data_IF_375359929351
#
_entry.id   IF_375359929351
#
_cell.length_a   1.000
_cell.length_b   1.000
_cell.length_c   1.000
_cell.angle_alpha   90.00
_cell.angle_beta   90.00
_cell.angle_gamma   90.00
#
_symmetry.space_group_name_H-M   'P 1'
#
loop_
_entity.id
_entity.type
_entity.pdbx_description
1 polymer ?
#
# COMPACT_ATOMS: atom_id res chain seq x y z
N UNK A 1 -8.22 -22.18 4.27
CA UNK A 1 -7.07 -22.86 3.73
C UNK A 1 -6.72 -23.04 2.37
N UNK A 2 -6.29 -22.69 1.70
CA UNK A 2 -4.34 -22.75 2.73
C UNK A 2 -3.12 -21.50 2.24
N UNK A 3 -2.78 -21.38 3.15
CA UNK A 3 -1.50 -20.51 2.88
C UNK A 3 -0.28 -21.37 3.16
N UNK A 4 0.50 -21.64 2.30
CA UNK A 4 1.83 -22.06 2.69
C UNK A 4 2.55 -22.14 0.83
N UNK A 5 3.67 -21.71 0.89
CA UNK A 5 4.72 -21.59 1.71
C UNK A 5 5.83 -20.20 1.31
N UNK A 6 6.62 -19.78 2.39
CA UNK A 6 7.56 -19.34 1.93
C UNK A 6 9.24 -20.08 2.19
N UNK A 7 10.03 -20.26 1.93
CA UNK A 7 11.46 -21.33 1.99
C UNK A 7 12.78 -20.11 1.70
N UNK A 8 13.15 -20.61 3.05
CA UNK A 8 14.67 -19.48 2.87
C UNK A 8 15.43 -20.44 2.39
N UNK A 9 16.62 -19.68 1.67
CA UNK A 9 17.80 -19.82 2.16
C UNK A 9 19.00 -18.86 1.19
N UNK A 10 20.06 -18.18 2.25
CA UNK A 10 21.31 -17.54 2.07
C UNK A 10 22.57 -18.00 1.81
N UNK A 11 23.50 -17.33 1.15
CA UNK A 11 24.85 -16.99 1.18
C UNK A 11 25.14 -17.57 -0.04
N UNK A 12 26.28 -16.72 -0.43
CA UNK A 12 27.51 -16.13 -0.79
C UNK A 12 28.62 -16.14 -1.46
N UNK A 13 29.19 -14.85 -1.57
CA UNK A 13 30.22 -14.82 -2.44
C UNK A 13 31.14 -13.10 -2.11
N UNK A 14 32.23 -13.69 -1.62
CA UNK A 14 33.47 -12.69 -1.49
C UNK A 14 33.75 -12.03 -2.53
N UNK A 15 34.43 -10.60 -2.89
CA UNK A 15 35.28 -9.93 -3.72
C UNK A 15 35.60 -8.57 -3.70
N UNK A 16 37.21 -8.39 -2.66
CA UNK A 16 37.63 -7.12 -2.91
C UNK A 16 38.42 -6.89 -3.95
N UNK A 17 38.81 -5.73 -4.19
CA UNK A 17 39.31 -4.46 -3.72
C UNK A 17 39.04 -2.96 -4.46
N UNK A 18 39.55 -2.14 -3.55
CA UNK A 18 40.30 -1.29 -3.52
C UNK A 18 40.87 -0.16 -4.60
N UNK A 19 40.56 1.40 -4.16
CA UNK A 19 41.04 2.39 -5.45
C UNK A 19 40.60 3.84 -5.36
N UNK A 20 40.75 4.74 -4.67
CA UNK A 20 40.34 6.32 -4.49
C UNK A 20 40.91 7.01 -5.47
N UNK A 21 40.81 8.59 -5.27
CA UNK A 21 39.43 9.03 -4.36
C UNK A 21 38.86 10.77 -5.08
N UNK A 22 38.18 11.66 -5.21
CA UNK A 22 38.03 13.17 -5.58
C UNK A 22 36.88 12.89 -6.36
N UNK A 23 35.78 14.19 -6.33
CA UNK A 23 35.45 15.35 -5.81
C UNK A 23 33.77 14.97 -4.68
N UNK A 24 33.69 16.20 -3.56
CA UNK A 24 32.62 16.01 -3.08
C UNK A 24 32.06 17.54 -3.55
N UNK A 25 30.74 17.09 -3.89
CA UNK A 25 29.83 18.06 -4.32
C UNK A 25 28.66 18.16 -3.12
N UNK A 26 28.50 19.18 -2.58
CA UNK A 26 27.24 19.24 -1.22
C UNK A 26 25.96 18.72 -1.61
N UNK A 27 25.06 18.89 -1.03
CA UNK A 27 23.88 18.70 -1.12
C UNK A 27 23.04 17.56 -2.23
N UNK A 28 23.23 16.34 -1.80
CA UNK A 28 21.93 15.81 -1.53
C UNK A 28 21.38 15.31 -0.29
N UNK A 29 19.69 15.53 0.19
CA UNK A 29 19.49 15.32 1.46
C UNK A 29 19.27 13.67 2.19
N UNK A 30 20.53 13.87 2.88
CA UNK A 30 20.11 12.31 3.78
C UNK A 30 18.76 11.71 4.26
N UNK A 31 18.73 10.83 3.23
CA UNK A 31 17.43 10.36 3.18
C UNK A 31 17.94 9.54 4.03
N UNK A 32 17.71 9.25 5.70
CA UNK A 32 17.79 9.02 6.72
C UNK A 32 17.42 7.45 6.66
N UNK A 33 18.49 6.19 6.17
CA UNK A 33 18.91 5.33 6.94
C UNK A 33 18.49 4.20 7.95
N UNK A 34 17.12 5.30 8.35
CA UNK A 34 16.34 4.81 9.84
C UNK A 34 15.39 3.08 9.27
N UNK A 35 16.28 2.66 9.99
CA UNK A 35 15.76 0.77 9.85
C UNK A 35 14.26 1.18 10.16
N UNK A 36 13.38 0.81 9.27
CA UNK A 36 11.81 1.23 9.67
C UNK A 36 11.70 -0.49 10.26
N UNK A 37 11.72 0.67 11.63
CA UNK A 37 11.42 -0.93 12.87
C UNK A 37 10.02 -0.99 12.68
N UNK A 38 9.16 -0.51 12.54
CA UNK A 38 8.08 -0.33 11.96
C UNK A 38 6.95 -0.07 10.78
N UNK A 39 6.22 -0.17 10.17
CA UNK A 39 5.54 0.63 9.52
C UNK A 39 4.53 1.83 9.42
N UNK A 40 4.79 2.55 8.58
CA UNK A 40 4.37 3.86 8.82
C UNK A 40 2.58 3.75 9.21
N UNK A 41 1.83 4.64 10.23
CA UNK A 41 0.86 4.85 9.95
C UNK A 41 0.12 5.74 10.57
N UNK A 42 -1.15 6.40 9.56
CA UNK A 42 -1.22 7.81 9.79
C UNK A 42 -2.54 8.24 10.43
N UNK A 43 -2.44 9.16 11.50
CA UNK A 43 -3.86 9.50 12.14
C UNK A 43 -5.08 10.13 10.97
N UNK A 44 -6.18 10.08 11.61
CA UNK A 44 -7.66 10.11 11.25
C UNK A 44 -7.99 9.74 9.26
N UNK A 45 -6.95 8.09 9.08
CA UNK A 45 -7.62 7.19 8.69
C UNK A 45 -8.76 6.03 9.23
N UNK A 46 -8.99 5.04 8.31
CA UNK A 46 -9.44 3.94 8.83
C UNK A 46 -8.76 2.88 7.88
N UNK A 47 -8.64 1.79 9.25
CA UNK A 47 -7.86 0.64 8.21
C UNK A 47 -8.42 -0.98 8.24
N UNK A 48 -8.78 -1.50 7.20
CA UNK A 48 -8.87 -2.70 7.37
C UNK A 48 -8.07 -3.69 7.69
N UNK A 49 -8.00 -5.37 8.36
CA UNK A 49 -7.74 -6.50 8.60
C UNK A 49 -6.90 -6.61 7.41
N UNK A 50 -7.47 -6.24 6.17
CA UNK A 50 -6.47 -6.86 5.03
C UNK A 50 -5.32 -5.90 4.74
N UNK A 51 -5.03 -4.69 5.66
CA UNK A 51 -4.18 -4.00 5.34
C UNK A 51 -4.33 -3.23 4.13
N UNK A 52 -5.52 -2.10 4.15
CA UNK A 52 -6.23 -1.09 2.99
C UNK A 52 -6.35 -0.24 4.19
N UNK A 53 -6.46 1.10 3.50
CA UNK A 53 -6.61 2.31 4.15
C UNK A 53 -8.00 3.12 3.46
N UNK A 54 -8.83 3.77 4.62
CA UNK A 54 -9.99 4.90 3.92
C UNK A 54 -9.84 5.90 4.46
N UNK A 55 -9.57 6.72 3.53
CA UNK A 55 -9.60 8.57 4.00
C UNK A 55 -11.10 8.61 3.57
N UNK A 56 -11.96 9.30 5.23
CA UNK A 56 -13.34 9.74 4.24
C UNK A 56 -13.14 11.08 3.77
N UNK A 57 -13.59 11.82 2.71
CA UNK A 57 -13.63 13.07 2.27
C UNK A 57 -15.25 13.52 2.22
N UNK A 58 -16.06 13.92 3.16
CA UNK A 58 -17.56 13.91 2.61
C UNK A 58 -18.29 12.64 2.54
N UNK A 59 -19.08 12.43 1.44
CA UNK A 59 -19.05 11.07 1.20
C UNK A 59 -18.63 10.09 0.61
N UNK A 60 -17.87 10.31 0.05
CA UNK A 60 -16.60 9.96 -0.76
C UNK A 60 -15.35 9.08 0.11
N UNK A 61 -15.33 7.95 -0.06
CA UNK A 61 -14.36 7.03 0.75
C UNK A 61 -12.69 7.03 -0.67
N UNK A 62 -11.81 7.92 0.01
CA UNK A 62 -10.19 7.40 -0.97
C UNK A 62 -9.94 6.13 0.00
N UNK A 63 -9.48 5.28 -1.33
CA UNK A 63 -8.88 3.86 -0.83
C UNK A 63 -7.74 3.79 -1.68
N UNK A 64 -6.59 3.02 -0.76
CA UNK A 64 -5.25 2.57 -0.75
C UNK A 64 -4.67 1.35 -0.38
N UNK A 65 -3.95 0.76 -0.10
CA UNK A 65 -3.17 0.01 0.71
C UNK A 65 -2.11 0.88 1.38
N UNK A 66 -1.96 -0.08 2.32
CA UNK A 66 -0.87 0.55 3.82
C UNK A 66 0.59 0.10 3.08
N UNK A 67 1.23 0.86 4.21
CA UNK A 67 2.85 1.18 3.98
C UNK A 67 3.46 -0.23 4.48
N UNK A 68 3.00 -1.20 5.12
CA UNK A 68 3.22 -2.29 5.48
C UNK A 68 2.54 -3.27 4.47
N UNK A 69 1.45 -3.18 3.67
CA UNK A 69 0.98 -4.14 2.31
C UNK A 69 2.19 -3.90 1.85
N UNK A 70 2.37 -2.76 1.04
CA UNK A 70 3.02 -2.44 0.03
C UNK A 70 4.72 -2.98 0.37
N UNK A 71 5.23 -2.94 1.65
CA UNK A 71 6.38 -3.29 2.20
C UNK A 71 6.80 -4.98 2.14
N UNK A 72 5.37 -6.04 1.98
CA UNK A 72 5.49 -7.14 2.39
C UNK A 72 5.24 -7.33 0.88
N UNK A 73 5.07 -6.71 -0.15
CA UNK A 73 4.61 -6.92 -1.30
C UNK A 73 6.06 -6.46 -2.27
N UNK A 74 6.63 -5.79 -1.42
CA UNK A 74 7.88 -5.33 -2.35
C UNK A 74 7.70 -3.96 -3.63
N UNK A 75 8.90 -4.32 -4.40
CA UNK A 75 8.46 -3.35 -5.59
C UNK A 75 7.47 -3.82 -6.56
N UNK A 76 6.00 -3.16 -7.03
CA UNK A 76 5.35 -3.20 -7.57
C UNK A 76 5.61 -3.22 -9.17
N UNK A 77 4.95 -3.82 -9.75
CA UNK A 77 5.56 -3.73 -11.14
C UNK A 77 3.68 -3.62 -12.03
N UNK A 78 2.82 -4.14 -11.05
CA UNK A 78 1.13 -3.38 -11.69
C UNK A 78 0.48 -3.45 -10.79
N UNK A 79 -0.69 -3.14 -11.47
CA UNK A 79 -2.32 -2.31 -10.34
C UNK A 79 -3.10 -2.28 -11.72
N UNK A 80 -3.75 -3.59 -11.69
CA UNK A 80 -4.66 -3.74 -11.78
C UNK A 80 -6.33 -2.82 -11.37
N UNK A 81 -6.84 -1.86 -11.83
CA UNK A 81 -8.37 -0.91 -11.28
C UNK A 81 -9.48 -1.20 -11.45
N UNK A 82 -10.40 -1.20 -11.52
CA UNK A 82 -11.80 -1.17 -11.59
C UNK A 82 -12.07 -0.32 -12.60
N UNK A 83 -13.05 -0.19 -13.03
CA UNK A 83 -13.62 0.65 -13.76
C UNK A 83 -14.33 1.78 -13.12
N UNK A 84 -14.71 3.19 -13.53
CA UNK A 84 -15.51 3.79 -12.87
C UNK A 84 -16.65 3.65 -13.29
N UNK A 85 -18.05 3.90 -12.33
CA UNK A 85 -19.30 3.22 -12.17
C UNK A 85 -19.61 1.88 -11.61
N UNK A 86 -18.41 1.05 -11.35
CA UNK A 86 -18.55 -0.13 -10.98
C UNK A 86 -18.51 0.22 -9.32
N UNK A 87 -19.56 -0.95 -9.19
CA UNK A 87 -19.81 -1.56 -7.60
C UNK A 87 -18.54 -2.23 -6.89
N UNK A 88 -18.25 -1.94 -5.81
CA UNK A 88 -17.35 -2.40 -5.07
C UNK A 88 -18.32 -2.61 -3.76
N UNK A 89 -17.52 -3.83 -3.16
CA UNK A 89 -18.41 -4.44 -1.85
C UNK A 89 -17.16 -4.95 -0.75
N UNK A 90 -17.70 -4.56 0.00
CA UNK A 90 -16.91 -4.99 1.46
C UNK A 90 -16.76 -6.09 1.67
N UNK A 91 -15.20 -6.60 1.70
CA UNK A 91 -14.89 -8.25 1.90
C UNK A 91 -14.99 -8.88 0.41
N UNK A 92 -14.81 -7.87 -0.38
CA UNK A 92 -14.73 -8.58 -1.64
C UNK A 92 -13.36 -8.39 -2.74
N UNK A 93 -12.67 -8.34 -3.32
CA UNK A 93 -11.76 -8.23 -3.99
C UNK A 93 -12.21 -7.01 -5.01
N UNK A 94 -11.54 -6.16 -5.32
CA UNK A 94 -11.34 -4.79 -6.31
C UNK A 94 -10.58 -4.65 -7.46
N UNK A 95 -9.81 -4.98 -6.57
CA UNK A 95 -8.22 -4.39 -7.29
C UNK A 95 -7.27 -5.81 -7.44
N UNK A 96 -5.72 -5.45 -8.03
CA UNK A 96 -5.19 -6.42 -7.79
C UNK A 96 -3.84 -5.99 -8.14
N UNK A 97 -2.20 -6.00 -7.44
CA UNK A 97 -1.78 -5.53 -7.17
C UNK A 97 -0.79 -6.86 -7.21
N UNK A 98 0.30 -6.54 -7.91
CA UNK A 98 1.63 -7.25 -8.83
C UNK A 98 3.09 -6.83 -8.43
N UNK A 99 3.72 -7.44 -7.80
CA UNK A 99 5.15 -7.56 -7.47
C UNK A 99 5.88 -8.55 -8.74
N UNK A 100 7.45 -8.61 -8.71
CA UNK A 100 8.76 -9.16 -8.81
C UNK A 100 8.37 -10.68 -8.50
N UNK A 101 7.43 -10.74 -6.86
CA UNK A 101 7.97 -11.73 -6.05
C UNK A 101 6.26 -12.42 -5.68
N UNK A 102 5.33 -11.57 -6.23
CA UNK A 102 4.01 -12.11 -5.66
C UNK A 102 2.50 -11.07 -6.30
N UNK A 103 1.62 -11.56 -6.67
CA UNK A 103 0.86 -11.25 -6.75
C UNK A 103 -0.67 -11.21 -5.97
N UNK A 104 -1.23 -9.88 -5.34
CA UNK A 104 -2.14 -10.06 -4.13
C UNK A 104 -3.39 -9.65 -4.58
N UNK A 105 -4.95 -10.22 -4.28
CA UNK A 105 -5.48 -9.22 -4.24
C UNK A 105 -6.16 -7.91 -2.99
N UNK A 106 -6.73 -7.12 -3.45
CA UNK A 106 -6.73 -5.99 -3.14
C UNK A 106 -8.51 -5.75 -2.30
N UNK A 107 -8.58 -6.16 -0.74
CA UNK A 107 -10.04 -6.50 -1.06
C UNK A 107 -10.39 -4.61 -0.34
N UNK A 108 -11.89 -4.58 -0.71
CA UNK A 108 -12.43 -3.67 -0.83
C UNK A 108 -12.81 -3.42 0.91
N UNK A 109 -12.17 -2.25 1.52
CA UNK A 109 -12.75 -1.80 2.78
C UNK A 109 -14.28 -1.46 3.32
N UNK A 110 -14.97 -1.19 2.08
CA UNK A 110 -16.27 -0.54 1.94
C UNK A 110 -17.13 -0.77 0.90
N UNK A 111 -18.84 -0.63 0.85
CA UNK A 111 -19.53 -1.16 -0.74
C UNK A 111 -19.73 0.45 -1.12
N UNK A 112 -19.54 0.20 -2.42
CA UNK A 112 -20.05 1.54 -2.76
C UNK A 112 -20.14 1.63 -4.43
N UNK A 113 -19.91 2.57 -5.12
CA UNK A 113 -19.56 3.05 -6.35
C UNK A 113 -18.43 3.60 -6.68
N UNK A 114 -17.67 3.23 -7.33
CA UNK A 114 -16.29 3.51 -7.80
C UNK A 114 -16.72 5.13 -8.55
N UNK A 115 -15.88 6.17 -8.06
CA UNK A 115 -16.63 7.22 -9.20
C UNK A 115 -15.13 7.57 -9.24
N UNK A 116 -13.98 7.40 -9.03
CA UNK A 116 -12.52 7.76 -9.77
C UNK A 116 -11.78 6.51 -9.38
N UNK A 117 -10.54 6.87 -10.22
CA UNK A 117 -9.71 5.10 -10.20
C UNK A 117 -8.54 6.31 -10.78
N UNK A 118 -7.28 6.03 -10.18
CA UNK A 118 -5.73 6.81 -9.90
C UNK A 118 -5.11 6.14 -11.23
N UNK A 119 -5.32 6.44 -12.41
CA UNK A 119 -5.08 6.67 -14.06
C UNK A 119 -3.23 6.43 -13.83
N UNK A 120 -3.00 7.33 -12.87
CA UNK A 120 -1.63 7.39 -12.53
C UNK A 120 -0.69 6.21 -12.60
N UNK A 121 -1.51 5.42 -12.00
CA UNK A 121 -1.22 3.99 -11.57
C UNK A 121 -0.59 2.73 -12.85
N UNK A 122 -1.32 3.10 -13.81
CA UNK A 122 -1.16 2.18 -14.74
C UNK A 122 0.47 2.68 -15.41
N UNK A 123 0.55 4.12 -15.59
CA UNK A 123 1.71 4.54 -16.16
C UNK A 123 3.25 4.35 -14.97
N UNK A 124 2.89 4.63 -13.73
CA UNK A 124 3.76 4.41 -12.51
C UNK A 124 3.05 3.42 -11.40
N UNK A 125 3.35 2.80 -11.25
CA UNK A 125 2.97 1.38 -9.83
C UNK A 125 3.81 1.81 -9.31
N UNK A 126 5.21 1.98 -9.11
CA UNK A 126 5.92 2.52 -8.02
C UNK A 126 5.21 3.78 -6.88
N UNK A 127 4.64 3.86 -6.94
CA UNK A 127 3.61 5.48 -6.05
C UNK A 127 2.88 5.02 -5.04
N UNK A 128 2.54 3.52 -5.17
CA UNK A 128 2.03 2.94 -3.97
C UNK A 128 3.50 2.32 -3.10
N UNK A 129 4.34 2.15 -3.64
CA UNK A 129 5.24 2.15 -2.81
C UNK A 129 6.01 3.34 -2.38
N UNK A 130 6.10 4.17 -2.56
CA UNK A 130 6.58 5.56 -2.42
C UNK A 130 5.93 6.72 -1.37
N UNK A 131 4.70 6.78 -1.67
CA UNK A 131 3.75 7.44 -1.01
C UNK A 131 2.07 6.44 -1.14
N UNK A 132 2.41 5.18 -0.49
CA UNK A 132 0.80 4.22 -0.18
C UNK A 132 -0.11 5.52 0.14
N UNK A 133 -0.20 6.50 0.76
CA UNK A 133 -1.46 7.19 1.32
C UNK A 133 -1.26 8.66 0.59
N UNK A 134 -0.76 8.90 -0.22
CA UNK A 134 -0.45 10.23 -1.13
C UNK A 134 -1.31 10.02 -2.48
N UNK A 135 0.12 9.86 -3.12
CA UNK A 135 0.16 9.59 -4.64
C UNK A 135 -0.21 8.14 -4.82
N UNK A 136 -0.01 7.26 -3.82
CA UNK A 136 -0.23 5.74 -4.19
C UNK A 136 -2.13 5.37 -3.83
N UNK A 137 -2.67 5.81 -4.00
CA UNK A 137 -4.07 5.77 -3.45
C UNK A 137 -4.84 5.35 -4.85
N UNK A 138 -5.89 4.18 -4.83
CA UNK A 138 -6.06 3.54 -5.73
C UNK A 138 -7.42 3.90 -6.56
N UNK A 139 -8.53 4.15 -5.27
CA UNK A 139 -9.84 4.25 -6.28
C UNK A 139 -10.40 5.45 -5.21
N UNK A 140 -11.84 6.05 -5.69
CA UNK A 140 -12.73 6.53 -4.90
C UNK A 140 -13.94 6.24 -4.99
N UNK A 141 -14.51 5.76 -3.53
CA UNK A 141 -15.77 4.98 -3.59
C UNK A 141 -17.12 6.26 -2.91
N UNK A 142 -18.18 6.40 -3.81
CA UNK A 142 -19.40 7.01 -3.03
C UNK A 142 -20.13 5.71 -2.33
N UNK A 143 -19.69 6.02 -0.87
CA UNK A 143 -20.19 5.35 0.28
C UNK A 143 -22.12 4.79 -0.34
N UNK A 144 -22.42 3.62 0.13
CA UNK A 144 -23.53 3.51 0.69
C UNK A 144 -24.44 3.47 1.68
N UNK A 145 -23.80 3.33 2.66
CA UNK A 145 -23.33 3.61 3.52
C UNK A 145 -22.37 4.37 4.08
N UNK A 146 -22.14 5.24 5.09
CA UNK A 146 -21.42 5.74 6.13
C UNK A 146 -20.99 4.91 7.46
N UNK A 147 -21.62 4.06 8.27
CA UNK A 147 -21.85 2.90 9.16
C UNK A 147 -21.10 2.08 8.77
N UNK A 148 -20.53 2.06 7.87
CA UNK A 148 -18.90 0.84 7.39
C UNK A 148 -18.27 1.11 8.00
N UNK A 149 -17.84 2.38 8.46
CA UNK A 149 -16.16 2.93 8.60
C UNK A 149 -16.70 2.62 10.57
N UNK A 150 -17.38 2.06 10.70
CA UNK A 150 -17.76 2.01 12.20
C UNK A 150 -16.89 0.42 12.46
N UNK A 151 -16.76 -0.32 11.32
CA UNK A 151 -16.33 -1.55 11.36
C UNK A 151 -14.82 -1.90 11.33
N UNK A 152 -14.28 -0.75 10.57
CA UNK A 152 -12.56 -0.40 10.49
C UNK A 152 -11.69 -0.14 11.86
N UNK A 153 -10.66 -0.52 11.92
CA UNK A 153 -9.53 -0.09 12.81
C UNK A 153 -9.60 1.68 12.53
N UNK A 154 -8.98 2.25 13.70
CA UNK A 154 -8.02 3.66 13.68
C UNK A 154 -7.37 3.08 13.84
N UNK A 155 -6.04 4.47 13.69
CA UNK A 155 -4.33 3.95 13.86
C UNK A 155 -3.92 3.50 14.84
N UNK A 156 -4.66 3.65 16.34
CA UNK A 156 -3.59 2.80 17.24
C UNK A 156 -4.62 1.56 17.41
N UNK A 157 -6.15 1.23 16.63
CA UNK A 157 -6.01 0.02 16.47
C UNK A 157 -5.09 -1.03 15.71
N UNK A 158 -5.13 -0.42 14.51
CA UNK A 158 -4.14 -0.88 13.45
C UNK A 158 -2.23 -0.92 14.06
N UNK A 159 -1.89 0.12 14.13
CA UNK A 159 -0.63 -0.29 15.11
C UNK A 159 -0.50 -1.17 15.98
N UNK A 160 -1.55 -1.46 16.63
CA UNK A 160 -1.72 -2.72 17.90
C UNK A 160 -1.43 -4.03 17.85
N UNK A 161 -2.68 -4.00 16.15
CA UNK A 161 -2.66 -5.02 15.24
C UNK A 161 -1.17 -5.78 14.25
N UNK A 162 -0.36 -4.76 14.07
CA UNK A 162 0.80 -5.09 13.15
C UNK A 162 1.79 -4.74 14.23
N UNK A 163 1.80 -4.95 15.09
CA UNK A 163 3.08 -5.28 16.40
C UNK A 163 3.47 -7.17 16.32
#
# INVERSE_FOLDING_TARGET
MALAAFAKKAVGGLGLRCGAPLLADSSSTLRSLAVRGYATVLEGLKYSEDHEWVKLEGDTAVVGITDFAQEELGDLVYVELPEVGSTVTAGERFSVVESVKAASDVISPVTGEVTEVNSALSDDSSKVNTDPFGEGWMVKVKLADASQLDGLMDSNGYTDFCK
#
